data_IF_274342093526
#
_entry.id   IF_274342093526
#
_cell.length_a   1.000
_cell.length_b   1.000
_cell.length_c   1.000
_cell.angle_alpha   90.00
_cell.angle_beta   90.00
_cell.angle_gamma   90.00
#
_symmetry.space_group_name_H-M   'P 1'
#
loop_
_entity.id
_entity.type
_entity.pdbx_description
1 polymer ?
#
# COMPACT_ATOMS: atom_id res chain seq x y z
N UNK A 1 48.85 -12.34 19.99
CA UNK A 1 48.12 -10.93 19.91
C UNK A 1 47.22 -10.57 19.14
N UNK A 2 46.03 -10.42 19.47
CA UNK A 2 44.82 -10.47 18.67
C UNK A 2 44.50 -8.95 19.11
N UNK A 3 44.17 -8.81 17.45
CA UNK A 3 43.81 -7.39 17.95
C UNK A 3 42.13 -7.13 17.97
N UNK A 4 41.31 -6.85 19.08
CA UNK A 4 39.87 -6.84 19.29
C UNK A 4 39.51 -5.15 18.30
N UNK A 5 39.05 -5.30 17.09
CA UNK A 5 38.61 -4.42 15.84
C UNK A 5 37.19 -3.40 17.35
N UNK A 6 37.40 -2.41 17.27
CA UNK A 6 36.18 -2.11 18.49
C UNK A 6 35.26 -1.13 17.93
N UNK A 7 34.81 -1.28 16.74
CA UNK A 7 33.68 -0.64 15.46
C UNK A 7 32.59 -1.69 15.78
N UNK A 8 32.08 -2.28 16.33
CA UNK A 8 30.81 -3.20 16.17
C UNK A 8 29.62 -2.82 17.34
N UNK A 9 29.61 -2.41 17.82
CA UNK A 9 28.28 -1.84 18.74
C UNK A 9 28.03 -0.49 19.27
N UNK A 10 28.25 0.66 18.39
CA UNK A 10 27.37 1.73 18.40
C UNK A 10 26.32 1.48 17.86
N UNK A 11 25.13 1.12 17.65
CA UNK A 11 23.79 0.96 17.52
C UNK A 11 23.71 2.59 18.68
N UNK A 12 23.54 3.43 17.67
CA UNK A 12 22.85 5.07 18.13
C UNK A 12 21.95 4.77 19.57
N UNK A 13 22.03 5.24 20.33
CA UNK A 13 20.59 4.87 21.84
C UNK A 13 19.76 5.41 20.93
N UNK A 14 19.52 6.06 19.81
CA UNK A 14 18.34 6.62 19.48
C UNK A 14 17.64 5.48 18.23
N UNK A 15 18.55 4.73 17.13
CA UNK A 15 18.12 3.41 16.96
C UNK A 15 17.75 2.27 17.42
N UNK A 16 18.24 2.15 18.77
CA UNK A 16 17.27 1.25 19.70
C UNK A 16 16.37 1.30 20.35
N UNK A 17 16.16 2.70 20.54
CA UNK A 17 15.08 3.33 21.22
C UNK A 17 13.89 3.19 19.89
N UNK A 18 14.54 3.03 18.50
CA UNK A 18 13.19 3.28 17.26
C UNK A 18 12.98 1.61 16.94
N UNK A 19 14.09 1.01 17.33
CA UNK A 19 13.74 -0.47 17.31
C UNK A 19 12.82 -1.19 17.98
N UNK A 20 12.64 -0.71 19.66
CA UNK A 20 12.51 -1.36 20.85
C UNK A 20 10.54 -0.73 20.84
N UNK A 21 10.63 0.74 19.97
CA UNK A 21 9.60 1.04 20.02
C UNK A 21 8.41 0.48 19.01
N UNK A 22 8.89 0.21 17.56
CA UNK A 22 8.33 -0.64 16.40
C UNK A 22 8.42 -2.23 16.94
N UNK A 23 8.93 -2.47 17.80
CA UNK A 23 8.68 -3.97 18.46
C UNK A 23 7.56 -4.19 19.07
N UNK A 24 7.39 -2.87 20.20
CA UNK A 24 6.29 -2.73 21.03
C UNK A 24 4.90 -2.47 20.30
N UNK A 25 5.20 -1.84 19.04
CA UNK A 25 3.86 -1.67 18.27
C UNK A 25 3.63 -2.35 17.69
N UNK A 26 4.33 -3.71 16.93
CA UNK A 26 4.18 -4.62 16.01
C UNK A 26 3.49 -5.79 17.65
N UNK A 27 3.69 -5.96 18.27
CA UNK A 27 3.56 -6.83 19.64
C UNK A 27 2.17 -6.14 19.89
N UNK A 28 1.87 -4.91 20.07
CA UNK A 28 0.34 -4.53 20.70
C UNK A 28 -0.92 -5.18 19.19
N UNK A 29 0.12 -4.72 17.88
CA UNK A 29 -1.44 -4.65 17.19
C UNK A 29 -1.46 -6.15 16.24
N UNK A 30 -0.17 -6.97 16.76
CA UNK A 30 -0.59 -8.47 16.46
C UNK A 30 -2.04 -9.45 16.43
N UNK A 31 -2.65 -9.27 17.67
CA UNK A 31 -4.23 -9.81 17.47
C UNK A 31 -5.18 -9.13 16.96
N UNK A 32 -5.16 -7.87 16.25
CA UNK A 32 -5.26 -7.34 15.37
C UNK A 32 -5.40 -7.76 13.98
N UNK A 33 -4.00 -7.90 13.79
CA UNK A 33 -3.63 -7.99 11.95
C UNK A 33 -4.27 -9.52 11.83
N UNK A 34 -4.33 -10.50 13.11
CA UNK A 34 -4.80 -12.14 12.83
C UNK A 34 -6.68 -11.82 12.88
N UNK A 35 -7.21 -10.66 13.27
CA UNK A 35 -8.48 -10.48 13.16
C UNK A 35 -8.98 -10.26 11.93
N UNK A 36 -8.34 -9.19 11.58
CA UNK A 36 -8.49 -9.03 10.36
C UNK A 36 -8.48 -10.14 9.12
N UNK A 37 -6.97 -10.28 9.45
CA UNK A 37 -6.83 -11.71 8.46
C UNK A 37 -7.86 -12.43 8.20
N UNK A 38 -8.66 -13.05 9.62
CA UNK A 38 -9.32 -14.05 9.87
C UNK A 38 -10.61 -13.32 9.03
N UNK A 39 -11.24 -12.33 9.61
CA UNK A 39 -12.23 -11.70 8.83
C UNK A 39 -12.08 -12.02 7.40
N UNK A 40 -10.93 -10.97 7.05
CA UNK A 40 -10.60 -11.20 4.97
C UNK A 40 -11.06 -12.43 4.57
N UNK A 41 -10.74 -13.88 5.25
CA UNK A 41 -10.01 -14.94 4.46
C UNK A 41 -10.92 -15.49 3.74
N UNK A 42 -12.67 -15.26 3.49
CA UNK A 42 -13.34 -15.72 2.59
C UNK A 42 -12.94 -14.94 1.44
N UNK A 43 -13.06 -13.84 1.35
CA UNK A 43 -12.71 -12.80 -0.04
C UNK A 43 -10.90 -13.24 -0.45
N UNK A 44 -10.65 -13.44 0.57
CA UNK A 44 -8.86 -13.73 0.02
C UNK A 44 -9.04 -14.80 -0.77
N UNK A 45 -9.97 -15.98 -0.45
CA UNK A 45 -9.91 -17.75 -1.16
C UNK A 45 -10.37 -17.31 -2.76
N UNK A 46 -11.96 -16.31 -2.76
CA UNK A 46 -12.80 -16.09 -3.80
C UNK A 46 -11.77 -14.67 -4.62
N UNK A 47 -11.02 -13.89 -4.72
CA UNK A 47 -10.65 -12.59 -5.56
C UNK A 47 -9.11 -12.85 -5.44
N UNK A 48 -9.06 -12.10 -6.52
CA UNK A 48 -7.64 -11.75 -7.27
C UNK A 48 -6.46 -11.75 -6.33
N UNK A 49 -5.88 -12.75 -6.70
CA UNK A 49 -4.11 -12.20 -6.44
C UNK A 49 -3.25 -10.98 -6.91
N UNK A 50 -2.64 -9.95 -6.04
CA UNK A 50 -2.07 -8.63 -6.67
C UNK A 50 -1.12 -9.43 -7.94
N UNK A 51 -0.30 -10.97 -7.92
CA UNK A 51 0.33 -11.40 -8.95
C UNK A 51 -0.39 -11.17 -10.07
N UNK A 52 -2.15 -11.46 -10.46
CA UNK A 52 -2.80 -10.90 -11.55
C UNK A 52 -2.29 -9.96 -11.84
N UNK A 53 -1.50 -8.92 -11.49
CA UNK A 53 -1.49 -7.46 -12.06
C UNK A 53 0.03 -7.42 -12.79
N UNK A 54 0.61 -7.93 -12.51
CA UNK A 54 2.41 -8.33 -13.24
C UNK A 54 2.08 -8.95 -14.53
N UNK A 55 2.77 -8.24 -15.87
CA UNK A 55 2.55 -8.93 -16.85
C UNK A 55 3.63 -10.37 -17.10
N UNK A 56 2.49 -11.14 -17.53
CA UNK A 56 3.53 -12.44 -17.88
C UNK A 56 3.77 -12.61 -19.19
N UNK A 57 3.52 -11.87 -20.06
CA UNK A 57 4.62 -12.18 -21.29
C UNK A 57 5.93 -10.97 -21.22
N UNK A 58 6.90 -12.25 -21.35
CA UNK A 58 8.52 -11.92 -21.48
C UNK A 58 8.88 -11.13 -22.71
N UNK A 59 7.51 -10.63 -23.49
CA UNK A 59 7.99 -9.73 -25.00
C UNK A 59 7.44 -8.14 -24.80
N UNK A 60 6.66 -8.73 -23.57
CA UNK A 60 6.18 -7.22 -22.94
C UNK A 60 7.45 -6.11 -22.19
N UNK A 61 8.51 -6.66 -21.73
CA UNK A 61 9.47 -6.35 -21.00
C UNK A 61 10.68 -5.84 -22.09
N UNK A 62 10.98 -6.34 -23.05
CA UNK A 62 12.05 -5.87 -23.73
C UNK A 62 11.51 -4.62 -24.61
N UNK A 63 10.48 -3.46 -24.70
CA UNK A 63 10.02 -2.92 -25.85
C UNK A 63 9.31 -1.68 -25.12
N UNK A 64 8.74 -2.06 -23.65
CA UNK A 64 8.36 -0.92 -23.11
C UNK A 64 9.43 -0.64 -21.67
N UNK A 65 9.74 0.77 -21.40
CA UNK A 65 10.18 1.42 -20.47
C UNK A 65 8.89 1.57 -19.79
N UNK A 66 8.63 0.42 -18.66
CA UNK A 66 7.40 0.66 -17.87
C UNK A 66 8.41 1.35 -16.72
N UNK A 67 7.85 2.25 -16.09
CA UNK A 67 8.04 3.30 -15.17
C UNK A 67 6.52 3.09 -14.38
N UNK A 68 6.42 3.57 -12.68
CA UNK A 68 5.70 3.91 -12.02
C UNK A 68 6.21 5.35 -11.46
N UNK A 69 4.70 5.87 -10.92
CA UNK A 69 4.78 6.87 -10.14
C UNK A 69 4.04 6.46 -8.63
N UNK A 70 5.10 6.30 -7.95
CA UNK A 70 4.39 6.10 -6.26
C UNK A 70 4.22 7.41 -5.75
N UNK A 71 2.84 7.83 -5.32
CA UNK A 71 2.35 8.78 -4.54
C UNK A 71 1.51 8.54 -3.20
N UNK A 72 2.49 8.84 -2.10
CA UNK A 72 2.30 8.90 -0.42
C UNK A 72 1.95 10.25 -0.66
N UNK A 73 0.93 10.22 0.93
CA UNK A 73 0.86 11.54 1.74
C UNK A 73 1.62 12.24 2.21
N UNK A 74 2.54 12.90 1.69
CA UNK A 74 3.47 13.93 2.37
C UNK A 74 3.13 15.34 1.82
N UNK A 75 3.69 16.00 2.94
CA UNK A 75 3.67 17.57 2.77
C UNK A 75 4.01 18.17 1.58
N UNK A 76 4.96 17.20 1.00
CA UNK A 76 5.70 17.85 -0.33
C UNK A 76 4.17 17.91 -1.25
N UNK A 77 3.55 16.99 -1.33
CA UNK A 77 2.88 16.86 -2.73
C UNK A 77 2.09 18.23 -3.22
N UNK A 78 1.67 18.71 -2.34
CA UNK A 78 1.37 19.99 -2.15
C UNK A 78 2.08 21.37 -2.30
N UNK A 79 3.04 21.27 -1.11
CA UNK A 79 4.35 22.30 -1.23
C UNK A 79 4.50 22.26 -2.99
N UNK A 80 4.72 21.46 -3.17
CA UNK A 80 5.64 21.24 -5.06
C UNK A 80 4.63 21.57 -5.97
N UNK A 81 3.62 21.34 -5.98
CA UNK A 81 2.26 21.09 -7.06
C UNK A 81 2.03 19.63 -7.86
N UNK A 82 2.69 18.61 -6.98
CA UNK A 82 3.11 17.69 -7.81
C UNK A 82 2.09 16.91 -8.73
N UNK A 83 1.32 17.27 -8.17
CA UNK A 83 -0.16 16.36 -8.68
C UNK A 83 -0.85 17.31 -9.81
N UNK A 84 -0.17 18.60 -9.63
CA UNK A 84 -0.44 19.21 -10.98
C UNK A 84 0.22 19.11 -12.21
N UNK A 85 1.74 18.66 -11.56
CA UNK A 85 2.54 18.56 -12.86
C UNK A 85 2.02 17.51 -13.44
N UNK A 86 1.73 16.47 -12.78
CA UNK A 86 1.62 14.95 -13.30
C UNK A 86 0.16 15.17 -14.29
N UNK A 87 -0.46 15.37 -13.94
CA UNK A 87 -1.94 15.69 -14.80
C UNK A 87 -1.77 16.64 -15.64
N UNK A 88 -0.48 17.38 -16.21
CA UNK A 88 -0.10 18.03 -17.18
C UNK A 88 0.70 17.73 -17.88
N UNK A 89 1.41 16.87 -17.50
CA UNK A 89 2.48 15.79 -18.41
C UNK A 89 1.65 15.02 -19.11
N UNK A 90 2.38 14.30 -20.14
CA UNK A 90 2.05 12.74 -20.80
C UNK A 90 2.70 11.92 -20.63
N UNK A 91 2.93 11.62 -19.22
CA UNK A 91 3.43 10.04 -18.90
C UNK A 91 2.24 9.36 -18.66
N UNK A 92 2.84 7.86 -19.33
CA UNK A 92 1.59 6.85 -19.66
C UNK A 92 2.13 5.31 -19.10
N UNK A 93 2.56 6.02 -17.64
CA UNK A 93 3.30 4.90 -17.15
C UNK A 93 2.21 3.98 -15.76
N UNK A 94 2.74 3.83 -15.09
CA UNK A 94 1.60 3.54 -13.74
C UNK A 94 1.29 4.00 -13.16
N UNK A 95 0.46 4.77 -12.46
CA UNK A 95 0.20 5.01 -10.90
C UNK A 95 -0.34 4.30 -10.05
N UNK A 96 0.69 4.65 -8.80
CA UNK A 96 0.64 3.56 -7.90
C UNK A 96 0.07 4.63 -6.38
N UNK A 97 -1.09 4.57 -5.95
CA UNK A 97 -1.29 5.59 -5.03
C UNK A 97 -1.82 4.76 -3.72
N UNK A 98 -1.10 5.05 -2.67
CA UNK A 98 -1.70 5.09 -1.02
C UNK A 98 -3.27 6.02 -0.87
N UNK A 99 -3.38 4.75 -0.01
CA UNK A 99 -5.06 5.44 0.38
C UNK A 99 -5.30 6.20 1.00
N UNK A 100 -4.24 7.13 1.44
CA UNK A 100 -4.06 8.66 2.47
C UNK A 100 -4.28 9.53 1.11
N UNK A 101 -3.52 9.42 -0.13
CA UNK A 101 -3.33 10.12 -1.02
C UNK A 101 -4.67 9.93 -2.21
N UNK A 102 -5.44 9.16 -2.37
CA UNK A 102 -6.48 8.88 -3.14
C UNK A 102 -7.19 9.88 -3.21
N UNK A 103 -7.78 10.40 -2.29
CA UNK A 103 -8.82 11.64 -2.81
C UNK A 103 -7.87 12.96 -3.32
N UNK A 104 -6.93 13.29 -2.75
CA UNK A 104 -6.44 14.45 -3.16
C UNK A 104 -5.94 14.45 -4.70
N UNK A 105 -5.21 13.04 -4.68
CA UNK A 105 -5.00 12.79 -6.36
C UNK A 105 -6.10 12.82 -7.44
N UNK A 106 -7.16 12.24 -6.80
CA UNK A 106 -8.31 12.59 -7.61
C UNK A 106 -8.85 13.92 -7.94
N UNK A 107 -8.85 14.58 -6.82
CA UNK A 107 -9.45 15.85 -6.59
C UNK A 107 -8.31 16.81 -7.98
N UNK A 108 -7.11 16.50 -7.78
CA UNK A 108 -5.98 17.43 -9.09
C UNK A 108 -6.22 17.12 -10.12
N UNK A 109 -7.55 15.98 -10.74
CA UNK A 109 -7.40 14.96 -11.71
C UNK A 109 -6.25 14.46 -12.39
N UNK A 110 -6.00 13.93 -11.49
CA UNK A 110 -4.96 13.02 -11.73
C UNK A 110 -5.91 11.19 -11.59
N UNK A 111 -7.22 11.47 -12.61
CA UNK A 111 -7.72 10.05 -12.69
C UNK A 111 -7.53 8.96 -13.90
N UNK A 112 -7.52 7.98 -13.65
CA UNK A 112 -7.94 6.55 -14.03
C UNK A 112 -8.40 6.60 -15.77
N UNK A 113 -9.05 7.87 -16.05
CA UNK A 113 -9.35 8.44 -17.69
C UNK A 113 -7.89 8.70 -18.16
N UNK A 114 -7.58 9.62 -17.56
CA UNK A 114 -6.33 10.10 -17.79
C UNK A 114 -4.94 9.10 -17.75
N UNK A 115 -4.91 8.44 -16.86
CA UNK A 115 -3.60 7.33 -16.48
C UNK A 115 -4.67 5.94 -16.11
N UNK A 116 -4.47 4.93 -17.48
CA UNK A 116 -5.04 3.70 -16.96
C UNK A 116 -4.81 2.73 -16.29
N UNK A 117 -3.66 2.90 -16.05
CA UNK A 117 -2.99 2.09 -14.98
C UNK A 117 -3.04 2.34 -13.96
N UNK A 118 -4.18 2.77 -13.33
CA UNK A 118 -4.09 3.31 -11.72
C UNK A 118 -4.65 2.39 -10.99
N UNK A 119 -3.35 2.22 -9.76
CA UNK A 119 -3.60 1.39 -8.28
C UNK A 119 -3.76 2.04 -7.20
N UNK A 120 -4.56 1.72 -5.87
CA UNK A 120 -4.73 2.31 -5.05
C UNK A 120 -3.71 1.17 -3.87
N UNK A 121 -3.08 1.55 -3.23
CA UNK A 121 -2.40 0.71 -2.29
C UNK A 121 -2.71 1.10 -0.86
N UNK A 122 -3.46 -0.43 -0.03
CA UNK A 122 -3.55 -0.61 1.45
C UNK A 122 -2.84 -1.24 1.69
N UNK A 123 -2.30 -1.21 2.90
CA UNK A 123 -1.58 -1.75 4.11
C UNK A 123 -1.78 -1.67 5.89
N UNK A 124 -2.70 -1.12 5.72
CA UNK A 124 -3.00 -0.29 6.99
C UNK A 124 -4.18 -1.30 7.91
N UNK A 125 -4.24 -1.04 8.70
CA UNK A 125 -4.91 -2.26 10.06
C UNK A 125 -5.94 -1.73 11.06
N UNK A 126 -6.01 0.18 10.71
CA UNK A 126 -6.78 0.98 11.14
C UNK A 126 -8.38 1.13 10.71
N UNK A 127 -9.54 1.02 11.37
CA UNK A 127 -11.00 1.16 10.89
C UNK A 127 -10.95 2.51 10.02
N UNK A 128 -9.95 3.59 10.61
CA UNK A 128 -9.98 4.60 10.27
C UNK A 128 -9.95 5.19 8.75
N UNK A 129 -9.10 3.78 7.94
CA UNK A 129 -8.73 3.96 6.62
C UNK A 129 -10.14 4.35 5.64
N UNK A 130 -11.49 3.40 6.41
CA UNK A 130 -12.39 3.87 5.55
C UNK A 130 -12.68 4.74 4.75
N UNK A 131 -12.45 5.88 5.90
CA UNK A 131 -12.76 7.16 5.17
C UNK A 131 -11.91 7.46 3.82
N UNK A 132 -11.43 7.12 3.66
CA UNK A 132 -10.31 7.35 2.14
C UNK A 132 -11.09 6.72 0.98
N UNK A 133 -11.78 5.48 0.99
CA UNK A 133 -12.38 5.16 0.03
C UNK A 133 -14.02 5.57 0.22
N UNK A 134 -14.74 6.18 1.25
CA UNK A 134 -15.79 6.84 0.97
C UNK A 134 -16.29 8.13 0.84
N UNK A 135 -15.71 8.66 -0.24
CA UNK A 135 -15.74 10.01 -0.83
C UNK A 135 -16.35 9.67 -2.34
N UNK A 136 -16.93 10.84 -3.00
CA UNK A 136 -17.74 11.13 -4.35
C UNK A 136 -16.98 10.60 -5.30
N UNK A 137 -15.86 11.24 -5.30
CA UNK A 137 -15.04 11.37 -6.14
C UNK A 137 -14.65 9.43 -6.54
N UNK A 138 -14.12 8.90 -5.42
CA UNK A 138 -13.91 7.11 -5.26
C UNK A 138 -14.73 6.76 -5.63
N UNK A 139 -15.98 6.85 -5.43
CA UNK A 139 -17.42 6.09 -6.13
C UNK A 139 -17.54 6.36 -7.63
N UNK A 140 -16.87 7.65 -7.96
CA UNK A 140 -17.15 8.11 -9.42
C UNK A 140 -16.12 7.32 -10.45
N UNK A 141 -14.19 6.90 -9.69
CA UNK A 141 -13.72 6.81 -10.86
C UNK A 141 -13.27 4.70 -10.28
N UNK A 142 -13.94 4.46 -9.43
CA UNK A 142 -13.33 3.01 -8.70
C UNK A 142 -13.72 2.10 -9.37
N UNK A 143 -14.31 1.66 -10.52
CA UNK A 143 -14.40 0.76 -11.50
C UNK A 143 -13.14 0.68 -11.89
N UNK A 144 -12.78 1.83 -12.45
CA UNK A 144 -11.09 1.93 -12.99
C UNK A 144 -10.27 1.64 -12.19
N UNK A 145 -10.07 1.45 -10.93
CA UNK A 145 -9.49 1.49 -10.05
C UNK A 145 -8.90 0.43 -9.67
N UNK A 146 -7.77 -0.33 -9.69
CA UNK A 146 -7.21 -1.51 -9.28
C UNK A 146 -6.55 -1.09 -7.96
N UNK A 147 -7.26 -1.65 -6.67
CA UNK A 147 -6.85 -2.24 -5.50
C UNK A 147 -6.10 -2.79 -5.16
N UNK A 148 -4.78 -2.65 -4.47
CA UNK A 148 -3.79 -3.82 -4.25
C UNK A 148 -3.99 -3.57 -2.54
N UNK A 149 -4.24 -4.50 -1.55
CA UNK A 149 -4.44 -4.44 -0.34
C UNK A 149 -3.70 -5.41 0.37
N UNK A 150 -3.30 -5.54 1.30
CA UNK A 150 -2.79 -6.25 2.28
C UNK A 150 -3.89 -7.29 3.24
N UNK A 151 -3.64 -8.73 3.17
CA UNK A 151 -4.49 -9.89 3.79
C UNK A 151 -5.00 -8.66 5.06
N UNK A 152 -4.11 -7.98 5.73
CA UNK A 152 -3.51 -7.73 7.38
C UNK A 152 -4.73 -6.50 7.29
N UNK A 153 -5.29 -5.63 6.05
CA UNK A 153 -6.03 -4.42 6.05
C UNK A 153 -7.36 -4.75 6.77
N UNK A 154 -7.98 -3.24 7.06
CA UNK A 154 -9.16 -3.52 8.12
C UNK A 154 -10.34 -3.96 7.31
N UNK A 155 -11.26 -4.81 7.38
CA UNK A 155 -12.28 -5.50 6.60
C UNK A 155 -13.24 -4.29 6.16
N UNK A 156 -13.30 -2.90 7.59
CA UNK A 156 -14.32 -2.44 6.89
C UNK A 156 -13.70 -1.31 5.69
N UNK A 157 -12.20 -1.06 5.73
CA UNK A 157 -12.01 -0.47 4.29
C UNK A 157 -12.27 -1.10 2.98
N UNK A 158 -11.73 -2.68 3.54
CA UNK A 158 -11.92 -3.63 2.08
C UNK A 158 -13.34 -3.38 1.04
N UNK A 159 -14.23 -3.72 2.68
CA UNK A 159 -15.63 -3.63 2.20
C UNK A 159 -16.00 -1.81 1.23
N UNK A 160 -15.75 -1.04 2.17
CA UNK A 160 -15.75 0.08 1.23
C UNK A 160 -15.08 0.39 0.11
N UNK A 161 -14.16 -0.14 -0.64
CA UNK A 161 -13.12 0.39 -1.51
C UNK A 161 -14.20 -0.48 -2.85
N UNK A 162 -14.83 -1.82 -1.88
CA UNK A 162 -15.74 -2.79 -2.94
C UNK A 162 -16.92 -1.83 -2.91
N UNK A 163 -17.66 -1.46 -2.37
CA UNK A 163 -18.96 -0.54 -2.50
C UNK A 163 -18.03 0.97 -3.58
N UNK A 164 -17.52 1.14 -3.66
CA UNK A 164 -16.80 2.26 -4.36
C UNK A 164 -16.23 1.68 -6.03
N UNK A 165 -16.70 0.41 -6.08
CA UNK A 165 -16.27 -0.74 -7.10
C UNK A 165 -14.78 -1.09 -7.56
N UNK A 166 -14.21 -0.61 -6.31
CA UNK A 166 -12.56 -0.43 -6.74
C UNK A 166 -12.21 -2.57 -6.67
N UNK A 167 -11.67 -2.91 -8.04
CA UNK A 167 -11.76 -4.20 -7.74
C UNK A 167 -10.39 -4.48 -7.15
N UNK A 168 -10.27 -5.59 -5.94
CA UNK A 168 -9.45 -5.62 -4.91
C UNK A 168 -8.18 -6.91 -5.58
N UNK A 169 -7.36 -7.01 -5.26
CA UNK A 169 -6.40 -7.81 -5.68
C UNK A 169 -5.41 -7.75 -4.26
N UNK A 170 -5.24 -9.16 -3.54
CA UNK A 170 -4.82 -9.49 -2.76
C UNK A 170 -3.24 -9.21 -2.25
N UNK A 171 -2.66 -8.92 -1.55
CA UNK A 171 -0.92 -9.29 -1.27
C UNK A 171 -0.70 -9.92 0.15
N UNK A 172 0.12 -10.66 0.04
CA UNK A 172 0.42 -11.39 1.39
C UNK A 172 1.52 -10.70 2.20
N UNK A 173 1.25 -10.26 3.13
CA UNK A 173 2.16 -9.48 3.87
C UNK A 173 3.24 -11.00 4.29
N UNK A 174 4.64 -10.82 4.78
CA UNK A 174 5.79 -11.26 4.90
C UNK A 174 5.63 -11.95 6.20
N UNK A 175 5.03 -12.88 7.14
CA UNK A 175 5.11 -13.04 8.61
C UNK A 175 5.14 -14.66 8.79
N UNK A 176 6.08 -15.01 9.54
CA UNK A 176 6.16 -16.31 10.18
C UNK A 176 4.75 -16.68 11.33
N UNK A 177 3.17 -17.17 10.48
CA UNK A 177 2.45 -18.02 11.76
C UNK A 177 3.03 -18.27 12.58
N UNK A 178 3.99 -19.51 12.76
CA UNK A 178 4.64 -20.14 13.43
C UNK A 178 4.60 -19.75 14.69
N UNK A 179 6.07 -18.43 14.72
CA UNK A 179 6.64 -17.67 15.48
C UNK A 179 5.40 -17.04 16.10
N UNK A 180 4.43 -16.45 15.52
CA UNK A 180 3.47 -16.17 16.32
C UNK A 180 3.90 -14.24 16.70
N UNK A 181 3.19 -13.67 17.88
CA UNK A 181 3.98 -12.67 18.04
C UNK A 181 5.56 -12.26 18.03
N UNK A 182 5.91 -13.17 17.96
CA UNK A 182 7.73 -13.08 17.91
C UNK A 182 8.42 -12.84 16.54
N UNK A 183 7.41 -13.22 15.40
CA UNK A 183 8.04 -12.91 13.91
C UNK A 183 8.04 -11.86 13.72
N UNK A 184 7.92 -10.84 14.41
CA UNK A 184 8.95 -9.49 14.43
C UNK A 184 10.11 -9.36 15.01
N UNK A 185 10.62 -10.02 15.31
CA UNK A 185 12.23 -9.85 16.26
C UNK A 185 13.27 -9.69 15.27
#
# INVERSE_FOLDING_TARGET
MFKMNPNKDNKNSADMLIEESMKKIHYQSYDNWICNFALNLEYIWKETSANELIPTDDKLVENQKSSAIVIGKGPSLKKFHHLELLRESDYNGTIICCDGALIDTLKAGVTPEKFPNFLVTTIDTDPGIKKYYDHELVKKHGQKIKGVFSILSHPSAVEQARQSGIKIHWVHSLFDYNEGKKSFN
#
